data_IF_303335283042
#
_entry.id   IF_303335283042
#
_cell.length_a   1.000
_cell.length_b   1.000
_cell.length_c   1.000
_cell.angle_alpha   90.00
_cell.angle_beta   90.00
_cell.angle_gamma   90.00
#
_symmetry.space_group_name_H-M   'P 1'
#
loop_
_entity.id
_entity.type
_entity.pdbx_description
1 polymer ?
#
# COMPACT_ATOMS: atom_id res chain seq x y z
N UNK A 1 0.16 55.68 -22.44
CA UNK A 1 -0.25 55.03 -21.05
C UNK A 1 -1.54 54.30 -20.98
N UNK A 2 -2.60 54.57 -20.87
CA UNK A 2 -4.03 54.41 -20.73
C UNK A 2 -4.36 52.71 -21.33
N UNK A 3 -4.24 52.93 -23.14
CA UNK A 3 -4.43 51.65 -23.63
C UNK A 3 -3.27 50.74 -23.06
N UNK A 4 -2.38 50.55 -22.66
CA UNK A 4 -1.32 49.82 -21.76
C UNK A 4 -2.04 49.47 -20.64
N UNK A 5 -2.82 50.16 -20.27
CA UNK A 5 -3.03 49.84 -18.67
C UNK A 5 -4.31 48.84 -19.10
N UNK A 6 -5.15 49.05 -19.41
CA UNK A 6 -6.40 48.80 -20.07
C UNK A 6 -6.08 47.26 -20.61
N UNK A 7 -5.14 46.98 -21.55
CA UNK A 7 -4.87 45.58 -22.03
C UNK A 7 -4.24 44.74 -20.70
N UNK A 8 -3.21 45.41 -20.23
CA UNK A 8 -2.68 44.46 -19.15
C UNK A 8 -3.80 44.00 -18.15
N UNK A 9 -5.21 44.96 -17.75
CA UNK A 9 -6.09 44.60 -17.30
C UNK A 9 -6.89 43.16 -17.53
N UNK A 10 -7.01 43.42 -18.56
CA UNK A 10 -7.79 42.51 -19.55
C UNK A 10 -7.08 41.39 -19.89
N UNK A 11 -5.80 41.42 -19.85
CA UNK A 11 -4.44 39.98 -19.69
C UNK A 11 -5.28 39.22 -18.59
N UNK A 12 -4.72 40.15 -17.50
CA UNK A 12 -5.06 40.01 -16.06
C UNK A 12 -7.02 39.14 -15.41
N UNK A 13 -7.51 39.25 -16.37
CA UNK A 13 -8.96 39.24 -16.19
C UNK A 13 -8.96 37.45 -17.18
N UNK A 14 -8.63 37.65 -17.80
CA UNK A 14 -8.55 36.72 -19.09
C UNK A 14 -7.68 35.72 -18.66
N UNK A 15 -6.56 35.62 -17.73
CA UNK A 15 -5.92 34.56 -16.78
C UNK A 15 -6.34 34.38 -15.59
N UNK A 16 -7.26 34.97 -15.16
CA UNK A 16 -8.00 35.01 -14.00
C UNK A 16 -9.51 34.06 -14.27
N UNK A 17 -9.91 34.01 -15.21
CA UNK A 17 -11.36 33.55 -15.70
C UNK A 17 -10.23 31.90 -16.11
N UNK A 18 -9.61 32.17 -17.09
CA UNK A 18 -8.75 30.74 -17.07
C UNK A 18 -8.36 29.79 -16.25
N UNK A 19 -7.83 30.49 -15.38
CA UNK A 19 -7.56 29.77 -13.97
C UNK A 19 -8.64 28.97 -13.24
N UNK A 20 -9.24 29.89 -12.76
CA UNK A 20 -10.93 29.81 -12.44
C UNK A 20 -11.44 28.22 -12.97
N UNK A 21 -11.73 28.49 -14.56
CA UNK A 21 -11.94 27.66 -15.39
C UNK A 21 -11.28 26.36 -15.02
N UNK A 22 -10.05 26.43 -15.30
CA UNK A 22 -9.09 24.89 -15.37
C UNK A 22 -8.96 24.72 -13.59
N UNK A 23 -9.44 25.20 -12.37
CA UNK A 23 -9.28 25.08 -11.30
C UNK A 23 -10.86 24.28 -11.04
N UNK A 24 -11.88 24.93 -11.35
CA UNK A 24 -13.28 24.64 -10.35
C UNK A 24 -13.79 23.46 -11.35
N UNK A 25 -13.74 23.60 -12.86
CA UNK A 25 -14.49 22.70 -13.80
C UNK A 25 -13.96 21.13 -13.54
N UNK A 26 -14.79 19.90 -13.19
CA UNK A 26 -14.32 18.83 -12.46
C UNK A 26 -13.45 18.38 -14.15
N UNK A 27 -12.46 17.44 -14.47
CA UNK A 27 -12.02 16.22 -14.74
C UNK A 27 -12.84 14.64 -14.87
N UNK A 28 -12.95 14.18 -15.78
CA UNK A 28 -13.88 12.72 -15.58
C UNK A 28 -12.27 12.30 -16.12
N UNK A 29 -11.76 11.16 -15.18
CA UNK A 29 -10.46 10.78 -15.94
C UNK A 29 -10.76 9.87 -16.89
N UNK A 30 -9.87 8.93 -17.64
CA UNK A 30 -10.44 7.97 -18.64
C UNK A 30 -10.34 6.46 -18.20
N UNK A 31 -11.49 6.37 -17.57
CA UNK A 31 -11.74 5.39 -16.49
C UNK A 31 -11.23 5.27 -15.10
N UNK A 32 -10.82 3.75 -14.79
CA UNK A 32 -10.09 3.84 -13.46
C UNK A 32 -8.98 4.49 -13.43
N UNK A 33 -8.19 5.24 -13.05
CA UNK A 33 -6.93 5.51 -12.87
C UNK A 33 -6.19 5.75 -12.11
N UNK A 34 -5.24 4.97 -11.31
CA UNK A 34 -4.08 5.07 -10.20
C UNK A 34 -3.24 6.07 -10.85
N UNK A 35 -3.11 6.80 -9.62
CA UNK A 35 -1.94 7.81 -9.60
C UNK A 35 -0.71 7.16 -8.00
N UNK A 36 0.38 7.11 -8.62
CA UNK A 36 1.70 6.23 -7.66
C UNK A 36 2.21 7.22 -6.88
N UNK A 37 1.88 8.30 -5.90
CA UNK A 37 2.94 9.61 -5.29
C UNK A 37 4.14 8.88 -4.39
N UNK A 38 5.16 9.24 -4.58
CA UNK A 38 6.02 8.70 -3.51
C UNK A 38 6.25 9.75 -2.87
N UNK A 39 7.35 9.43 -1.69
CA UNK A 39 8.15 10.66 -0.52
C UNK A 39 8.61 11.49 -1.32
N UNK A 40 8.66 12.73 -0.82
CA UNK A 40 9.61 13.95 -1.41
C UNK A 40 9.59 14.43 -2.55
N UNK A 41 8.31 13.83 -3.53
CA UNK A 41 7.71 14.21 -4.74
C UNK A 41 7.44 15.77 -4.52
N UNK A 42 7.72 17.08 -5.36
CA UNK A 42 7.62 18.02 -5.48
C UNK A 42 6.34 18.64 -5.45
N UNK A 43 5.54 19.47 -5.53
CA UNK A 43 3.73 19.77 -5.86
C UNK A 43 4.15 19.91 -7.60
N UNK A 44 4.88 20.41 -8.22
CA UNK A 44 5.40 20.35 -9.42
C UNK A 44 5.01 19.11 -9.96
N UNK A 45 6.19 18.45 -9.55
CA UNK A 45 6.07 16.50 -9.90
C UNK A 45 4.44 16.02 -9.78
N UNK A 46 4.25 16.07 -8.23
CA UNK A 46 2.82 15.73 -8.34
C UNK A 46 1.46 15.84 -9.38
N UNK A 47 1.62 17.49 -9.75
CA UNK A 47 0.71 17.94 -10.65
C UNK A 47 1.27 17.61 -12.17
N UNK A 48 2.35 17.48 -12.40
CA UNK A 48 2.33 16.33 -13.51
C UNK A 48 1.99 14.88 -13.96
N UNK A 49 2.63 14.35 -12.81
CA UNK A 49 1.46 12.79 -12.57
C UNK A 49 0.13 12.81 -12.78
N UNK A 50 -1.02 13.77 -12.18
CA UNK A 50 -2.12 14.24 -11.92
C UNK A 50 -2.58 14.44 -13.41
N UNK A 51 -1.64 15.10 -14.18
CA UNK A 51 -1.86 15.58 -15.66
C UNK A 51 -1.88 14.35 -16.36
N UNK A 52 -0.71 14.16 -16.58
CA UNK A 52 -0.31 12.82 -17.31
C UNK A 52 -1.57 11.97 -17.36
N UNK A 53 -1.88 11.87 -15.87
CA UNK A 53 -3.12 10.73 -15.58
C UNK A 53 -4.79 11.30 -16.36
N UNK A 54 -4.25 12.37 -16.73
CA UNK A 54 -5.73 13.21 -16.98
C UNK A 54 -6.41 13.46 -15.89
N UNK A 55 -6.17 13.58 -14.53
CA UNK A 55 -7.15 13.90 -13.47
C UNK A 55 -7.08 15.07 -13.11
N UNK A 56 -5.97 16.03 -13.83
CA UNK A 56 -6.31 17.57 -14.29
C UNK A 56 -5.81 18.47 -15.39
N UNK A 57 -6.40 19.23 -15.27
CA UNK A 57 -6.42 20.02 -16.46
C UNK A 57 -4.71 20.57 -16.78
N UNK A 58 -4.33 20.98 -15.71
CA UNK A 58 -3.15 21.68 -15.93
C UNK A 58 -2.75 22.23 -14.14
N UNK A 59 -1.17 21.80 -14.48
CA UNK A 59 -0.12 21.83 -13.37
C UNK A 59 -0.03 23.51 -12.71
N UNK A 60 -0.31 23.85 -13.88
CA UNK A 60 0.04 25.77 -13.19
C UNK A 60 -1.52 25.69 -12.03
N UNK A 61 -2.52 25.39 -12.56
CA UNK A 61 -3.45 25.59 -11.83
C UNK A 61 -3.32 24.92 -10.59
N UNK A 62 -3.02 23.87 -10.38
CA UNK A 62 -2.96 22.70 -9.00
C UNK A 62 -1.85 23.71 -8.37
N UNK A 63 -0.81 24.18 -9.23
CA UNK A 63 0.37 24.57 -8.26
C UNK A 63 0.03 26.09 -7.68
N UNK A 64 -1.07 26.43 -8.14
CA UNK A 64 -1.34 27.29 -7.77
C UNK A 64 -2.51 27.69 -6.90
N UNK A 65 -3.24 26.65 -6.67
CA UNK A 65 -4.37 25.91 -5.79
C UNK A 65 -3.64 25.89 -4.76
N UNK A 66 -2.30 24.72 -4.56
CA UNK A 66 -1.61 24.63 -3.29
C UNK A 66 -0.54 25.73 -2.92
N UNK A 67 -0.30 26.65 -3.62
CA UNK A 67 0.25 27.42 -3.05
C UNK A 67 -0.79 28.76 -1.73
N UNK A 68 -1.92 28.82 -2.71
CA UNK A 68 -2.73 29.43 -2.21
C UNK A 68 -3.93 28.77 -0.78
N UNK A 69 -3.47 27.50 -0.55
CA UNK A 69 -4.29 26.78 0.71
C UNK A 69 -3.23 25.97 1.15
N UNK A 70 -2.51 26.37 1.57
CA UNK A 70 -1.21 25.75 2.61
C UNK A 70 -2.01 24.37 3.16
N UNK A 71 -3.10 24.38 3.24
CA UNK A 71 -3.80 23.43 4.44
C UNK A 71 -3.17 21.94 3.94
N UNK A 72 -2.28 21.46 5.04
CA UNK A 72 -1.78 19.79 4.79
C UNK A 72 -0.81 19.68 4.07
N UNK A 73 0.58 18.86 4.66
CA UNK A 73 1.13 18.20 3.16
C UNK A 73 0.77 17.03 2.64
N UNK A 74 0.52 17.03 1.10
CA UNK A 74 0.28 16.07 0.26
C UNK A 74 0.81 14.73 0.67
N UNK A 75 0.53 14.04 1.07
CA UNK A 75 0.24 12.44 1.41
C UNK A 75 0.99 11.73 0.43
N UNK A 76 2.04 10.73 0.56
CA UNK A 76 2.07 9.94 -0.31
C UNK A 76 1.50 8.87 -0.33
N UNK A 77 1.28 7.55 -1.69
CA UNK A 77 0.31 7.33 -1.47
C UNK A 77 -0.22 6.69 -3.04
N UNK A 78 -0.73 5.18 -3.65
CA UNK A 78 -1.79 5.04 -4.53
C UNK A 78 -2.80 5.80 -4.35
N UNK A 79 -3.45 6.68 -5.52
CA UNK A 79 -4.48 7.08 -5.58
C UNK A 79 -5.40 6.63 -6.88
N UNK A 80 -6.52 6.32 -6.35
CA UNK A 80 -7.42 5.67 -7.40
C UNK A 80 -8.40 6.83 -7.66
N UNK A 81 -8.60 7.70 -9.02
CA UNK A 81 -9.58 8.22 -9.44
C UNK A 81 -10.36 7.74 -10.39
N UNK A 82 -11.56 7.71 -9.97
CA UNK A 82 -12.81 7.09 -10.56
C UNK A 82 -13.95 7.66 -11.17
N UNK A 83 -14.04 9.03 -11.06
CA UNK A 83 -14.91 10.17 -10.56
C UNK A 83 -14.70 11.34 -11.22
N UNK A 84 -15.70 12.47 -12.02
CA UNK A 84 -15.20 13.25 -12.08
C UNK A 84 -14.73 14.55 -11.08
N UNK A 85 -13.73 15.23 -10.91
CA UNK A 85 -13.13 15.49 -9.95
C UNK A 85 -12.50 17.10 -10.36
N UNK A 86 -12.50 18.37 -9.22
CA UNK A 86 -12.18 19.36 -9.66
C UNK A 86 -11.04 19.53 -8.67
N UNK A 87 -9.99 20.46 -9.51
CA UNK A 87 -8.84 20.78 -8.59
C UNK A 87 -8.61 20.41 -6.89
N UNK A 88 -9.71 21.41 -6.55
CA UNK A 88 -9.68 21.02 -4.77
C UNK A 88 -9.70 19.93 -4.50
N UNK A 89 -10.70 19.25 -4.92
CA UNK A 89 -11.44 17.68 -4.85
C UNK A 89 -9.96 17.07 -4.73
N UNK A 90 -9.25 17.16 -5.83
CA UNK A 90 -8.15 16.21 -5.72
C UNK A 90 -7.23 16.71 -4.67
N UNK A 91 -7.14 17.61 -4.66
CA UNK A 91 -6.13 18.54 -3.97
C UNK A 91 -6.80 18.16 -2.18
N UNK A 92 -7.95 18.09 -1.48
CA UNK A 92 -8.37 17.87 -0.63
C UNK A 92 -8.23 15.86 -0.09
N UNK A 93 -8.96 15.30 -1.17
CA UNK A 93 -7.99 13.91 -1.31
C UNK A 93 -7.04 13.07 -0.95
N UNK A 94 -5.76 14.24 -1.61
CA UNK A 94 -4.63 13.52 -1.16
C UNK A 94 -4.00 14.51 0.22
N UNK A 95 -4.16 15.54 0.19
CA UNK A 95 -3.80 16.28 1.75
C UNK A 95 -4.94 15.65 2.90
N UNK A 96 -5.87 14.82 2.67
CA UNK A 96 -6.44 13.61 3.64
C UNK A 96 -5.47 12.79 3.86
N UNK A 97 -5.17 12.08 2.54
CA UNK A 97 -4.42 10.78 2.35
C UNK A 97 -5.32 9.54 2.64
N UNK A 98 -6.33 10.08 1.43
CA UNK A 98 -7.39 8.94 1.08
C UNK A 98 -6.88 7.87 0.12
N UNK A 99 -5.54 7.29 0.57
CA UNK A 99 -4.68 6.52 -0.04
C UNK A 99 -5.60 5.00 -0.69
N UNK A 100 -5.69 4.79 -1.74
CA UNK A 100 -5.75 3.39 -2.02
C UNK A 100 -5.47 1.98 -1.74
N UNK A 101 -5.94 1.31 -0.83
CA UNK A 101 -5.61 -0.07 -0.62
C UNK A 101 -5.36 -1.40 -0.72
N UNK A 102 -4.26 -1.94 -1.12
CA UNK A 102 -5.11 -3.38 -2.02
C UNK A 102 -5.22 -4.55 -0.48
N UNK A 103 -6.11 -5.09 -0.65
CA UNK A 103 -6.85 -6.14 0.08
C UNK A 103 -5.90 -7.32 -0.21
N UNK A 104 -5.28 -7.86 0.32
CA UNK A 104 -4.63 -8.95 0.36
C UNK A 104 -5.04 -9.97 1.36
N UNK A 105 -5.44 -11.11 1.13
CA UNK A 105 -6.15 -12.41 2.12
C UNK A 105 -4.84 -13.54 2.20
N UNK A 106 -4.29 -13.94 3.17
CA UNK A 106 -3.83 -15.10 3.15
C UNK A 106 -4.27 -15.97 4.11
N UNK A 107 -4.85 -16.97 3.63
CA UNK A 107 -5.16 -18.08 4.72
C UNK A 107 -4.65 -19.14 5.19
N UNK A 108 -4.99 -19.45 5.89
CA UNK A 108 -4.30 -20.95 6.40
C UNK A 108 -4.01 -21.60 5.78
N UNK A 109 -2.35 -22.06 6.35
CA UNK A 109 -1.64 -23.35 5.58
C UNK A 109 -1.07 -22.81 4.10
N UNK A 110 -1.08 -21.83 3.81
CA UNK A 110 -0.96 -21.41 2.85
C UNK A 110 1.41 -21.10 3.15
N UNK A 111 1.87 -21.75 2.02
CA UNK A 111 3.70 -22.09 2.15
C UNK A 111 4.02 -20.54 1.68
N UNK A 112 5.23 -19.99 2.07
CA UNK A 112 5.42 -18.37 0.90
C UNK A 112 5.49 -18.41 -0.31
N UNK A 113 5.96 -19.58 -1.01
CA UNK A 113 4.65 -19.41 -2.58
C UNK A 113 3.73 -19.53 -2.93
N UNK A 114 2.29 -19.68 -2.30
CA UNK A 114 1.04 -19.26 -2.17
C UNK A 114 1.10 -18.27 -2.00
N UNK A 115 1.68 -17.77 -0.97
CA UNK A 115 1.66 -16.10 -0.64
C UNK A 115 2.46 -15.19 -1.72
N UNK A 116 3.59 -15.43 -2.08
CA UNK A 116 4.14 -14.88 -3.46
C UNK A 116 3.71 -14.50 -4.25
N UNK A 117 2.85 -16.13 -5.22
CA UNK A 117 1.63 -15.77 -6.38
C UNK A 117 0.74 -14.57 -5.69
N UNK A 118 0.17 -14.81 -4.28
CA UNK A 118 -1.09 -13.85 -3.93
C UNK A 118 -0.58 -12.47 -3.99
N UNK A 119 0.61 -12.22 -3.73
CA UNK A 119 1.30 -10.71 -3.81
C UNK A 119 1.62 -9.99 -5.40
N UNK A 120 1.65 -11.15 -6.34
CA UNK A 120 1.72 -11.18 -7.69
C UNK A 120 0.67 -10.57 -8.34
N UNK A 121 -0.58 -11.48 -8.01
CA UNK A 121 -1.89 -11.31 -8.50
C UNK A 121 -2.53 -10.36 -7.92
N UNK A 122 -2.27 -9.82 -6.81
CA UNK A 122 -2.55 -8.35 -6.47
C UNK A 122 -2.05 -7.13 -6.85
N UNK A 123 -0.52 -7.63 -7.68
CA UNK A 123 0.05 -6.35 -8.51
C UNK A 123 1.31 -5.62 -7.32
N UNK A 124 1.33 -6.42 -6.12
CA UNK A 124 2.40 -5.61 -5.63
C UNK A 124 3.63 -5.88 -5.41
N UNK A 125 4.37 -6.60 -6.78
CA UNK A 125 5.64 -6.79 -6.61
C UNK A 125 5.50 -8.56 -7.15
N UNK A 126 6.97 -8.56 -7.65
CA UNK A 126 6.77 -9.44 -8.56
C UNK A 126 7.22 -11.10 -7.35
N UNK A 127 6.51 -12.75 -7.57
CA UNK A 127 6.34 -13.38 -6.92
C UNK A 127 7.93 -14.03 -6.20
N UNK A 128 8.96 -14.25 -7.62
CA UNK A 128 10.46 -14.09 -7.16
C UNK A 128 10.62 -13.06 -6.61
N UNK A 129 10.70 -11.90 -6.15
CA UNK A 129 11.91 -11.08 -5.71
C UNK A 129 11.22 -11.60 -4.24
N UNK A 130 9.33 -11.54 -3.66
CA UNK A 130 8.99 -11.61 -2.81
C UNK A 130 9.82 -13.18 -2.16
N UNK A 131 9.31 -14.36 -2.84
CA UNK A 131 10.30 -15.44 -2.35
C UNK A 131 11.65 -15.55 -2.10
N UNK A 132 12.71 -14.55 -2.81
CA UNK A 132 14.25 -13.86 -2.66
C UNK A 132 14.32 -13.23 -1.24
N UNK A 133 13.02 -11.95 -0.83
CA UNK A 133 12.93 -11.67 0.38
C UNK A 133 13.05 -12.51 1.87
N UNK A 134 11.28 -13.54 1.30
CA UNK A 134 11.50 -14.58 2.54
C UNK A 134 12.63 -15.70 2.80
N UNK A 135 13.55 -16.03 1.67
CA UNK A 135 14.75 -16.78 2.30
C UNK A 135 16.06 -16.33 2.51
N UNK A 136 16.10 -14.99 2.41
CA UNK A 136 17.32 -13.96 3.16
C UNK A 136 17.03 -13.64 3.89
N UNK A 137 15.49 -12.35 4.69
CA UNK A 137 15.56 -11.64 5.45
C UNK A 137 15.13 -12.73 6.99
N UNK A 138 15.85 -13.50 6.73
CA UNK A 138 15.49 -14.31 8.41
C UNK A 138 16.02 -13.69 9.70
N UNK A 139 16.54 -12.47 9.55
CA UNK A 139 16.76 -11.52 10.40
C UNK A 139 15.57 -10.54 11.21
N UNK A 140 14.37 -11.22 10.24
CA UNK A 140 13.30 -10.78 11.09
C UNK A 140 12.66 -11.64 12.14
N UNK A 141 13.82 -12.99 12.13
CA UNK A 141 12.84 -13.77 13.17
C UNK A 141 13.83 -14.97 14.20
N UNK A 142 15.35 -14.43 13.69
CA UNK A 142 16.58 -14.75 14.31
C UNK A 142 16.49 -14.94 15.50
N UNK A 143 15.95 -13.81 16.45
CA UNK A 143 15.60 -13.93 17.80
C UNK A 143 15.02 -14.53 18.66
N UNK A 144 14.35 -14.96 17.78
CA UNK A 144 12.87 -16.38 18.06
C UNK A 144 13.05 -17.13 17.57
N UNK A 145 13.38 -17.80 16.60
CA UNK A 145 14.10 -19.00 15.58
C UNK A 145 15.77 -18.76 15.25
N UNK A 146 16.44 -18.95 15.84
CA UNK A 146 18.15 -18.69 15.20
C UNK A 146 18.21 -19.85 13.85
N UNK A 147 17.52 -21.20 13.99
CA UNK A 147 17.26 -22.15 13.40
C UNK A 147 16.67 -21.82 12.18
N UNK A 148 15.83 -20.95 11.96
CA UNK A 148 14.90 -20.46 11.20
C UNK A 148 15.74 -19.93 9.26
N UNK A 149 15.73 -20.89 7.88
CA UNK A 149 16.09 -20.83 7.10
C UNK A 149 15.25 -19.85 6.35
N UNK A 150 14.04 -19.28 6.49
CA UNK A 150 12.95 -18.56 5.69
C UNK A 150 12.00 -18.07 6.73
N UNK A 151 11.49 -17.13 5.95
CA UNK A 151 10.46 -16.95 6.67
C UNK A 151 8.87 -17.68 6.58
N UNK A 152 9.33 -19.03 5.92
CA UNK A 152 8.33 -19.93 5.63
C UNK A 152 7.47 -20.38 7.34
N UNK A 153 6.24 -20.21 7.41
CA UNK A 153 5.56 -20.65 8.89
C UNK A 153 5.51 -19.32 9.74
N UNK A 154 6.24 -18.37 9.07
CA UNK A 154 5.81 -17.15 9.96
C UNK A 154 5.61 -16.04 9.31
N UNK A 155 5.11 -16.04 8.03
CA UNK A 155 4.62 -14.90 7.69
C UNK A 155 3.14 -15.24 7.79
N UNK A 156 2.24 -14.69 9.41
CA UNK A 156 0.71 -14.78 9.76
C UNK A 156 0.07 -14.64 8.62
N UNK A 157 -0.92 -16.10 8.98
CA UNK A 157 -1.98 -15.81 8.40
C UNK A 157 -3.30 -14.37 8.35
N UNK A 158 -3.49 -13.78 7.65
CA UNK A 158 -4.58 -12.42 7.44
C UNK A 158 -4.46 -11.93 6.76
N UNK A 159 -5.85 -10.87 6.64
CA UNK A 159 -6.12 -9.66 5.62
C UNK A 159 -5.71 -8.46 5.71
N UNK A 160 -4.48 -8.02 4.91
CA UNK A 160 -3.66 -7.27 4.97
C UNK A 160 -4.39 -5.93 4.22
N UNK A 161 -3.73 -4.62 4.53
CA UNK A 161 -4.28 -3.62 3.72
C UNK A 161 -2.19 -3.16 2.84
N UNK A 162 -1.97 -3.23 1.94
CA UNK A 162 -1.11 -2.80 1.50
C UNK A 162 -1.17 -1.69 0.31
N UNK A 163 -0.20 -0.90 0.02
CA UNK A 163 -0.17 0.15 -0.88
C UNK A 163 1.06 -0.36 -1.83
N UNK A 164 0.82 0.51 -3.21
CA UNK A 164 2.61 0.12 -4.13
C UNK A 164 3.42 1.10 -3.69
N UNK A 165 3.17 2.23 -2.46
CA UNK A 165 4.39 2.17 -2.12
C UNK A 165 5.36 2.13 -1.13
N UNK A 166 4.72 0.38 -0.52
CA UNK A 166 5.00 0.26 0.35
C UNK A 166 6.23 -1.40 -0.11
N UNK A 167 7.19 -1.90 0.11
CA UNK A 167 8.53 -2.32 0.00
C UNK A 167 7.64 -3.84 -0.03
N UNK A 168 8.06 -5.13 -1.08
CA UNK A 168 7.82 -6.12 -0.29
C UNK A 168 8.47 -6.89 1.03
N UNK A 169 9.91 -6.00 1.25
CA UNK A 169 10.30 -6.38 2.91
C UNK A 169 9.52 -5.56 3.62
N UNK A 170 9.25 -4.27 3.85
CA UNK A 170 8.26 -3.82 4.52
C UNK A 170 6.52 -5.44 4.68
N UNK A 171 5.70 -5.19 3.50
CA UNK A 171 5.22 -6.09 3.66
C UNK A 171 5.49 -7.45 4.30
N UNK A 172 6.97 -7.98 3.87
CA UNK A 172 6.97 -9.48 4.80
C UNK A 172 7.06 -9.27 6.54
N UNK A 173 7.85 -8.41 6.62
CA UNK A 173 8.03 -7.59 7.71
C UNK A 173 6.66 -6.69 8.56
N UNK A 174 5.30 -6.56 8.12
CA UNK A 174 4.13 -6.50 8.51
C UNK A 174 3.36 -7.74 9.08
N UNK A 175 3.92 -9.07 8.31
CA UNK A 175 3.50 -10.35 8.00
C UNK A 175 3.78 -11.01 9.58
N UNK A 176 5.44 -11.00 9.61
CA UNK A 176 5.98 -11.40 10.75
C UNK A 176 5.82 -10.70 12.02
N UNK A 177 5.24 -9.19 11.97
CA UNK A 177 5.05 -8.57 13.18
C UNK A 177 3.87 -9.06 13.43
N UNK A 178 2.90 -9.65 12.78
CA UNK A 178 1.64 -9.70 13.42
C UNK A 178 2.08 -11.02 13.65
N UNK A 179 2.61 -11.80 13.35
CA UNK A 179 2.75 -13.33 13.89
C UNK A 179 3.94 -13.08 15.32
N UNK A 180 4.74 -12.29 15.85
CA UNK A 180 5.25 -12.11 16.66
C UNK A 180 4.22 -11.56 17.93
N UNK A 181 3.04 -10.60 17.08
CA UNK A 181 2.06 -10.14 18.02
C UNK A 181 1.43 -11.47 18.68
N UNK A 182 0.78 -12.56 18.03
CA UNK A 182 0.04 -13.43 18.14
C UNK A 182 0.78 -14.43 19.24
N UNK A 183 1.94 -14.70 19.02
CA UNK A 183 2.72 -15.55 19.56
C UNK A 183 2.92 -15.17 21.07
N UNK A 184 3.14 -13.65 20.72
CA UNK A 184 3.38 -13.20 22.48
C UNK A 184 1.87 -13.21 23.10
N UNK A 185 0.52 -13.32 22.58
CA UNK A 185 -0.71 -12.81 23.16
C UNK A 185 -0.64 -14.71 23.81
N UNK A 186 -0.83 -15.73 22.80
CA UNK A 186 -0.87 -17.22 23.55
C UNK A 186 0.71 -17.48 24.05
N UNK A 187 1.40 -16.56 24.90
CA UNK A 187 2.24 -16.85 25.44
C UNK A 187 3.76 -17.77 24.57
N UNK A 188 4.15 -17.90 23.32
CA UNK A 188 4.48 -18.88 22.68
C UNK A 188 6.04 -18.12 22.52
N UNK A 189 6.57 -18.15 24.01
CA UNK A 189 7.92 -17.62 24.44
C UNK A 189 9.64 -18.68 24.06
N UNK A 190 9.09 -19.84 24.22
CA UNK A 190 10.05 -20.77 23.39
C UNK A 190 9.66 -22.03 22.45
N UNK A 191 10.72 -22.92 22.27
CA UNK A 191 10.62 -23.99 21.41
C UNK A 191 10.05 -22.98 20.05
N UNK A 192 9.49 -22.11 19.53
CA UNK A 192 8.79 -21.29 18.86
C UNK A 192 9.01 -22.20 17.22
N UNK A 193 10.46 -22.03 16.60
CA UNK A 193 10.69 -22.90 15.46
C UNK A 193 9.98 -24.26 15.81
N UNK A 194 10.35 -25.47 16.62
CA UNK A 194 9.70 -26.58 16.70
C UNK A 194 8.22 -26.58 16.64
N UNK A 195 7.38 -25.70 17.69
CA UNK A 195 6.41 -25.22 17.61
C UNK A 195 5.52 -24.55 16.10
N UNK A 196 5.87 -23.89 15.71
CA UNK A 196 5.46 -23.64 14.02
C UNK A 196 5.45 -24.76 13.32
N UNK A 197 6.46 -25.43 13.13
CA UNK A 197 7.00 -26.94 12.37
C UNK A 197 5.66 -27.89 13.28
N UNK A 198 5.21 -27.91 13.92
CA UNK A 198 4.36 -28.76 14.63
C UNK A 198 2.72 -28.73 14.28
N UNK A 199 2.84 -27.43 14.51
CA UNK A 199 1.21 -26.55 13.84
C UNK A 199 0.93 -26.51 12.09
N UNK A 200 2.35 -26.52 11.22
CA UNK A 200 2.09 -26.82 10.00
C UNK A 200 1.71 -27.84 9.61
N UNK A 201 2.26 -28.74 10.23
CA UNK A 201 1.90 -30.26 10.31
C UNK A 201 0.42 -30.66 10.30
N UNK A 202 0.26 -30.93 11.86
CA UNK A 202 -1.60 -30.21 11.88
C UNK A 202 -2.01 -29.64 11.23
N UNK A 203 -2.08 -28.66 10.64
CA UNK A 203 -2.81 -27.62 9.71
C UNK A 203 -2.89 -28.42 8.62
N UNK A 204 -1.91 -29.01 7.80
CA UNK A 204 -1.90 -30.51 6.60
C UNK A 204 -2.25 -31.19 6.61
N UNK A 205 -2.37 -32.04 7.86
CA UNK A 205 -3.16 -33.24 8.07
C UNK A 205 -4.67 -33.29 8.26
N UNK A 206 -5.20 -31.98 9.02
CA UNK A 206 -6.90 -32.04 8.93
C UNK A 206 -7.12 -30.46 8.52
N UNK A 207 -8.38 -30.35 8.14
CA UNK A 207 -8.97 -29.02 8.05
C UNK A 207 -10.08 -29.32 8.82
N UNK A 208 -10.46 -30.15 9.84
CA UNK A 208 -11.46 -30.33 11.03
C UNK A 208 -11.03 -29.74 12.47
N UNK A 209 -11.73 -28.85 12.95
CA UNK A 209 -10.82 -27.84 13.96
C UNK A 209 -10.99 -29.00 15.05
N UNK A 210 -12.26 -29.12 15.26
CA UNK A 210 -12.04 -30.68 16.13
C UNK A 210 -11.28 -31.82 16.96
N UNK A 211 -10.45 -31.94 15.24
CA UNK A 211 -9.68 -33.05 14.82
C UNK A 211 -8.22 -32.56 15.08
N UNK A 212 -7.77 -31.36 15.28
CA UNK A 212 -6.59 -30.55 15.51
C UNK A 212 -5.77 -30.81 16.62
N UNK A 213 -6.75 -31.01 17.70
CA UNK A 213 -5.72 -31.53 19.36
C UNK A 213 -5.34 -32.89 19.12
N UNK A 214 -6.21 -33.84 18.72
CA UNK A 214 -5.80 -35.73 18.19
C UNK A 214 -4.42 -35.56 17.83
N UNK A 215 -5.07 -35.08 16.25
CA UNK A 215 -3.22 -34.78 15.40
C UNK A 215 -2.29 -34.14 16.08
N UNK A 216 -2.35 -33.40 16.59
CA UNK A 216 -1.49 -32.39 17.52
C UNK A 216 -0.70 -33.59 18.51
N UNK A 217 -1.57 -33.87 19.33
CA UNK A 217 -0.85 -35.62 20.64
C UNK A 217 -0.42 -36.43 19.79
N UNK A 218 -0.93 -36.85 18.42
CA UNK A 218 0.15 -38.20 17.53
C UNK A 218 1.25 -37.68 17.27
N UNK A 219 1.32 -36.34 17.11
CA UNK A 219 2.70 -36.21 16.44
C UNK A 219 3.79 -35.72 17.57
N UNK A 220 3.51 -35.16 18.72
CA UNK A 220 4.02 -34.80 19.68
C UNK A 220 4.64 -36.35 20.48
N UNK A 221 3.60 -37.26 20.52
CA UNK A 221 4.35 -38.58 21.38
C UNK A 221 4.75 -39.58 20.77
N UNK A 222 5.72 -38.94 19.37
CA UNK A 222 6.63 -39.45 18.38
C UNK A 222 7.73 -39.12 18.63
#
# INVERSE_FOLDING_TARGET
MRILITIFLLAVLALGGWVGWAVYTPVVPPGNQSVLLHAGYSTRRIGAELKKAGVIRSVFAFRLWYTLHPKHSLKAGEYLFDRAASIPQVYDRIARGDIYFHLVTIPEGYTMFDIAKTMEDAGLGSAGEFLRIARSRTDLVVDMTPEAKSLEGYLFPNTYQFTRTQSLEEMAATMVHQFRQVAQQIGLNADVHRTVTMASIVEKETAVSEERPVVASVYYNR
#
